data_IF_381590926618
#
_entry.id   IF_381590926618
#
_cell.length_a   1.000
_cell.length_b   1.000
_cell.length_c   1.000
_cell.angle_alpha   90.00
_cell.angle_beta   90.00
_cell.angle_gamma   90.00
#
_symmetry.space_group_name_H-M   'P 1'
#
loop_
_entity.id
_entity.type
_entity.pdbx_description
1 polymer ?
#
# COMPACT_ATOMS: atom_id res chain seq x y z
N UNK A 1 31.88 -36.17 16.14
CA UNK A 1 31.87 -35.29 14.37
C UNK A 1 30.58 -35.15 14.27
N UNK A 2 30.17 -33.76 14.33
CA UNK A 2 28.38 -33.65 13.84
C UNK A 2 29.03 -32.45 12.98
N UNK A 3 28.04 -33.45 11.90
CA UNK A 3 28.26 -32.45 10.66
C UNK A 3 27.19 -31.49 10.75
N UNK A 4 27.73 -30.20 10.52
CA UNK A 4 27.21 -28.69 10.21
C UNK A 4 26.31 -28.67 9.00
N UNK A 5 25.11 -29.00 8.93
CA UNK A 5 24.13 -28.56 8.07
C UNK A 5 24.05 -27.18 7.12
N UNK A 6 25.18 -27.33 6.01
CA UNK A 6 25.42 -26.28 5.50
C UNK A 6 24.04 -25.67 4.63
N UNK A 7 23.37 -25.13 5.86
CA UNK A 7 21.71 -24.31 5.09
C UNK A 7 22.64 -23.53 3.74
N UNK A 8 22.34 -23.90 2.65
CA UNK A 8 23.05 -23.09 1.62
C UNK A 8 21.95 -21.72 1.08
N UNK A 9 22.92 -20.77 0.86
CA UNK A 9 22.05 -19.61 0.66
C UNK A 9 21.13 -19.36 -0.36
N UNK A 10 19.87 -19.01 0.12
CA UNK A 10 18.23 -19.14 -1.05
C UNK A 10 18.83 -18.42 -2.37
N UNK A 11 18.79 -19.01 -3.45
CA UNK A 11 19.10 -17.78 -4.41
C UNK A 11 18.11 -16.04 -4.28
N UNK A 12 18.18 -15.07 -5.18
CA UNK A 12 17.20 -13.92 -4.24
C UNK A 12 15.76 -14.22 -4.99
N UNK A 13 16.04 -14.99 -6.33
CA UNK A 13 14.57 -15.81 -6.18
C UNK A 13 13.64 -16.54 -5.20
N UNK A 14 14.77 -17.37 -4.41
CA UNK A 14 14.13 -17.94 -3.02
C UNK A 14 13.39 -16.89 -2.37
N UNK A 15 13.65 -15.94 -2.12
CA UNK A 15 13.25 -15.24 -0.91
C UNK A 15 12.11 -14.52 -1.57
N UNK A 16 11.42 -13.16 -0.34
CA UNK A 16 10.36 -12.88 -0.73
C UNK A 16 9.24 -13.68 -0.09
N UNK A 17 7.64 -13.12 -0.11
CA UNK A 17 7.05 -13.53 0.37
C UNK A 17 6.01 -14.34 -0.42
N UNK A 18 5.17 -15.50 0.06
CA UNK A 18 4.49 -16.64 -1.01
C UNK A 18 4.25 -15.51 -2.04
N UNK A 19 3.23 -14.51 -1.73
CA UNK A 19 2.89 -13.26 -2.69
C UNK A 19 3.43 -13.01 -4.00
N UNK A 20 4.61 -12.06 -3.03
CA UNK A 20 5.60 -11.70 -4.23
C UNK A 20 6.45 -12.53 -5.10
N UNK A 21 6.55 -14.18 -4.77
CA UNK A 21 6.81 -15.18 -5.58
C UNK A 21 5.93 -15.12 -6.70
N UNK A 22 4.62 -15.48 -6.34
CA UNK A 22 3.50 -15.36 -7.02
C UNK A 22 3.35 -14.33 -8.36
N UNK A 23 3.59 -13.12 -8.13
CA UNK A 23 3.45 -11.62 -8.16
C UNK A 23 4.21 -12.05 -9.14
N UNK A 24 5.65 -12.05 -8.93
CA UNK A 24 7.20 -12.26 -10.04
C UNK A 24 6.29 -13.13 -11.06
N UNK A 25 6.04 -14.40 -11.13
CA UNK A 25 5.44 -15.65 -11.78
C UNK A 25 4.43 -15.20 -12.92
N UNK A 26 3.92 -14.30 -12.57
CA UNK A 26 2.71 -13.60 -13.83
C UNK A 26 3.30 -13.01 -14.89
N UNK A 27 3.11 -13.91 -15.85
CA UNK A 27 3.71 -12.96 -17.49
C UNK A 27 3.48 -11.98 -17.77
N UNK A 28 2.24 -11.63 -17.52
CA UNK A 28 1.79 -10.07 -17.37
C UNK A 28 2.35 -8.64 -16.93
N UNK A 29 3.39 -9.40 -16.14
CA UNK A 29 4.01 -8.60 -14.78
C UNK A 29 5.05 -7.94 -15.75
N UNK A 30 5.31 -6.54 -15.56
CA UNK A 30 6.28 -5.41 -16.58
C UNK A 30 7.56 -5.06 -15.51
N UNK A 31 8.46 -4.92 -16.00
CA UNK A 31 9.48 -4.24 -15.57
C UNK A 31 9.96 -2.49 -16.11
N UNK A 32 9.56 -1.63 -15.27
CA UNK A 32 10.23 0.07 -15.74
C UNK A 32 11.73 -0.46 -15.39
N UNK A 33 12.66 -0.06 -15.91
CA UNK A 33 13.94 0.06 -15.60
C UNK A 33 14.09 1.20 -14.51
N UNK A 34 14.82 1.12 -13.63
CA UNK A 34 14.62 2.46 -12.51
C UNK A 34 16.38 2.70 -12.42
N UNK A 35 17.24 2.21 -13.62
CA UNK A 35 18.68 1.83 -13.06
C UNK A 35 19.09 3.03 -13.19
N UNK A 36 19.80 3.99 -11.65
CA UNK A 36 20.22 5.79 -11.96
C UNK A 36 19.26 6.40 -11.42
N UNK A 37 18.06 6.18 -11.04
CA UNK A 37 16.76 6.54 -10.36
C UNK A 37 17.25 7.18 -9.12
N UNK A 38 17.25 8.31 -8.92
CA UNK A 38 17.98 8.83 -7.72
C UNK A 38 16.30 9.70 -6.50
N UNK A 39 16.73 8.60 -5.20
CA UNK A 39 15.68 8.71 -4.16
C UNK A 39 15.93 9.86 -3.24
N UNK A 40 14.70 10.43 -2.52
CA UNK A 40 14.96 11.45 -1.96
C UNK A 40 16.12 11.25 -0.99
N UNK A 41 16.62 10.60 -0.97
CA UNK A 41 17.97 10.72 0.39
C UNK A 41 19.38 10.71 -0.23
N UNK A 42 19.14 11.27 -1.98
CA UNK A 42 20.27 11.40 -2.50
C UNK A 42 20.88 9.98 -2.73
N UNK A 43 20.12 8.56 -2.90
CA UNK A 43 20.70 7.62 -3.36
C UNK A 43 20.55 7.37 -4.71
N UNK A 44 21.28 6.80 -5.40
CA UNK A 44 20.87 6.90 -6.78
C UNK A 44 20.65 4.78 -6.69
N UNK A 45 19.36 4.21 -7.34
CA UNK A 45 19.64 2.91 -7.63
C UNK A 45 20.33 2.52 -8.36
N UNK A 46 20.53 1.37 -8.27
CA UNK A 46 21.59 0.45 -9.28
C UNK A 46 21.07 -0.12 -10.53
N UNK A 47 22.38 -0.69 -11.25
CA UNK A 47 21.66 -1.40 -12.62
C UNK A 47 20.84 -2.28 -12.03
N UNK A 48 20.00 -2.81 -13.03
CA UNK A 48 18.62 -3.91 -13.24
C UNK A 48 18.05 -3.50 -11.54
N UNK A 49 17.80 -2.36 -11.01
CA UNK A 49 16.75 -1.66 -10.20
C UNK A 49 15.29 -1.72 -11.14
N UNK A 50 13.75 -1.77 -10.63
CA UNK A 50 13.05 -1.70 -11.50
C UNK A 50 11.88 -1.77 -10.40
N UNK A 51 10.85 -1.21 -11.11
CA UNK A 51 9.57 -0.79 -10.74
C UNK A 51 8.51 -1.98 -11.61
N UNK A 52 8.31 -2.98 -10.71
CA UNK A 52 7.10 -3.82 -11.77
C UNK A 52 5.72 -3.36 -11.60
N UNK A 53 4.90 -3.63 -12.23
CA UNK A 53 3.59 -2.74 -13.11
C UNK A 53 2.81 -3.81 -13.58
N UNK A 54 1.64 -3.78 -13.35
CA UNK A 54 0.46 -4.54 -14.17
C UNK A 54 -0.84 -3.50 -14.57
N UNK A 55 -0.68 -4.07 -15.98
CA UNK A 55 -1.75 -3.09 -17.00
C UNK A 55 -3.16 -4.14 -17.02
N UNK A 56 -4.34 -3.39 -16.97
CA UNK A 56 -5.50 -4.00 -17.25
C UNK A 56 -6.40 -3.22 -18.20
N UNK A 57 -7.66 -3.90 -18.75
CA UNK A 57 -8.34 -3.03 -19.32
C UNK A 57 -7.67 -2.69 -20.55
N UNK A 58 -8.46 -2.12 -21.64
CA UNK A 58 -8.04 -1.56 -23.03
C UNK A 58 -7.05 -0.83 -23.20
N UNK A 59 -6.82 -0.87 -23.90
CA UNK A 59 -4.74 -0.81 -24.54
C UNK A 59 -4.98 0.99 -24.14
N UNK A 60 -3.80 0.89 -24.02
CA UNK A 60 -3.37 2.68 -23.25
C UNK A 60 -4.34 4.07 -24.99
N UNK A 61 -4.35 4.78 -24.22
CA UNK A 61 -5.42 5.78 -24.96
C UNK A 61 -6.72 5.38 -25.96
N UNK A 62 -7.08 3.99 -25.47
CA UNK A 62 -8.30 3.25 -26.25
C UNK A 62 -9.57 3.10 -25.27
N UNK A 63 -9.58 3.58 -24.02
CA UNK A 63 -9.90 3.58 -23.05
C UNK A 63 -10.63 5.08 -22.62
N UNK A 64 -11.68 5.22 -21.80
CA UNK A 64 -12.23 6.64 -21.25
C UNK A 64 -11.50 7.17 -20.52
N UNK A 65 -10.23 6.71 -20.17
CA UNK A 65 -9.35 7.27 -19.33
C UNK A 65 -8.30 6.06 -18.78
N UNK A 66 -7.31 6.83 -17.92
CA UNK A 66 -6.27 6.41 -17.35
C UNK A 66 -6.93 6.18 -15.59
N UNK A 67 -6.68 4.90 -14.90
CA UNK A 67 -7.16 5.14 -13.07
C UNK A 67 -5.43 4.25 -13.11
N UNK A 68 -4.84 4.77 -12.10
CA UNK A 68 -3.31 4.67 -11.79
C UNK A 68 -4.04 4.05 -9.98
N UNK A 69 -3.36 2.59 -9.59
CA UNK A 69 -3.86 2.17 -8.52
C UNK A 69 -2.73 1.54 -7.65
N UNK A 70 -2.11 2.12 -7.14
CA UNK A 70 -0.32 1.71 -6.69
C UNK A 70 -1.62 1.08 -5.47
N UNK A 71 -0.48 -0.19 -5.18
CA UNK A 71 -0.48 -1.33 -4.45
C UNK A 71 0.13 -0.35 -2.46
N UNK A 72 -0.09 -1.29 -1.80
CA UNK A 72 -0.55 -0.85 -0.51
C UNK A 72 0.55 -1.37 0.62
N UNK A 73 0.52 -1.39 1.88
CA UNK A 73 1.53 -2.31 2.71
C UNK A 73 1.32 -3.89 2.62
N UNK A 74 2.42 -4.64 2.30
CA UNK A 74 2.50 -6.19 2.40
C UNK A 74 1.45 -6.25 1.27
N UNK A 75 1.55 -5.73 0.01
CA UNK A 75 0.16 -6.21 -1.15
C UNK A 75 0.72 -6.02 -2.31
N UNK A 76 0.96 -7.41 -3.31
CA UNK A 76 1.37 -7.14 -4.56
C UNK A 76 0.29 -6.86 -5.25
N UNK A 77 0.16 -7.22 -6.68
CA UNK A 77 -0.51 -6.12 -7.59
C UNK A 77 -2.25 -7.25 -7.88
N UNK A 78 -1.54 -8.50 -7.82
CA UNK A 78 -2.74 -9.76 -7.61
C UNK A 78 -3.53 -9.96 -6.73
N UNK A 79 -3.18 -8.96 -5.60
CA UNK A 79 -3.96 -9.19 -4.44
C UNK A 79 -5.14 -8.32 -4.85
N UNK A 80 -5.12 -7.04 -5.53
CA UNK A 80 -5.82 -6.04 -5.62
C UNK A 80 -6.76 -6.24 -7.02
N UNK A 81 -6.69 -7.60 -7.83
CA UNK A 81 -7.60 -7.89 -8.79
C UNK A 81 -9.08 -8.35 -8.55
N UNK A 82 -9.21 -8.21 -7.58
CA UNK A 82 -10.62 -8.20 -6.76
C UNK A 82 -11.76 -7.28 -7.62
N UNK A 83 -11.19 -5.82 -7.19
CA UNK A 83 -11.76 -5.22 -7.31
C UNK A 83 -11.43 -4.52 -8.94
N UNK A 84 -10.59 -5.11 -9.93
CA UNK A 84 -10.52 -4.47 -11.13
C UNK A 84 -10.78 -5.29 -12.29
N UNK A 85 -11.73 -5.08 -13.06
CA UNK A 85 -12.41 -5.75 -14.17
C UNK A 85 -13.69 -5.30 -14.33
N UNK A 86 -14.26 -5.79 -15.89
CA UNK A 86 -15.94 -5.53 -16.08
C UNK A 86 -16.45 -5.43 -15.01
N UNK A 87 -17.43 -3.97 -14.72
CA UNK A 87 -18.46 -3.74 -13.70
C UNK A 87 -17.77 -3.86 -12.44
N UNK A 88 -16.26 -3.98 -12.11
CA UNK A 88 -16.06 -4.13 -10.65
C UNK A 88 -15.63 -2.35 -10.31
N UNK A 89 -15.28 -2.66 -8.99
CA UNK A 89 -14.71 -0.97 -8.32
C UNK A 89 -13.92 0.16 -9.59
N UNK A 90 -13.12 -1.26 -10.08
CA UNK A 90 -12.57 -0.38 -11.33
C UNK A 90 -12.54 -1.14 -13.04
N UNK A 91 -13.14 -0.16 -12.91
CA UNK A 91 -14.61 -0.87 -14.32
C UNK A 91 -13.44 -1.01 -15.60
N UNK A 92 -12.43 -2.09 -16.14
CA UNK A 92 -11.91 -2.26 -17.47
C UNK A 92 -12.77 -2.48 -18.39
N UNK A 93 -14.03 -2.16 -18.53
CA UNK A 93 -14.93 -2.17 -19.63
C UNK A 93 -14.90 -0.61 -20.29
N UNK A 94 -14.34 0.10 -19.09
CA UNK A 94 -13.96 1.55 -19.55
C UNK A 94 -12.91 2.10 -19.69
N UNK A 95 -11.76 1.67 -18.61
CA UNK A 95 -10.64 2.52 -18.23
C UNK A 95 -9.35 1.42 -18.42
N UNK A 96 -8.52 1.92 -18.61
CA UNK A 96 -6.99 1.37 -18.59
C UNK A 96 -6.72 1.34 -17.25
N UNK A 97 -6.49 0.00 -16.64
CA UNK A 97 -5.95 0.43 -15.05
C UNK A 97 -4.79 0.17 -14.77
N UNK A 98 -4.08 1.07 -14.06
CA UNK A 98 -1.97 0.47 -13.90
C UNK A 98 -1.69 0.69 -12.76
N UNK A 99 -1.09 -0.76 -12.27
CA UNK A 99 -1.04 -1.37 -10.85
C UNK A 99 0.31 -1.18 -10.78
N UNK A 100 1.14 -0.29 -10.48
CA UNK A 100 2.43 0.09 -10.30
C UNK A 100 3.04 -0.64 -8.64
N UNK A 101 3.75 -1.84 -8.40
CA UNK A 101 4.27 -2.21 -6.90
C UNK A 101 4.77 -1.41 -6.11
N UNK A 102 4.88 -1.33 -4.84
CA UNK A 102 5.50 -0.67 -4.53
C UNK A 102 7.04 -1.16 -4.61
N UNK A 103 7.91 0.66 -4.31
CA UNK A 103 9.37 -0.17 -3.61
C UNK A 103 9.55 -1.10 -2.65
N UNK A 104 10.08 -2.06 -2.29
CA UNK A 104 10.06 -2.72 -1.01
C UNK A 104 8.80 -3.92 -0.69
N UNK A 105 8.54 -4.03 -1.62
CA UNK A 105 7.66 -5.26 -1.61
C UNK A 105 7.10 -6.77 -2.02
N UNK A 106 8.88 -6.63 -2.60
CA UNK A 106 9.41 -8.24 -3.08
C UNK A 106 9.11 -8.08 -4.52
N UNK A 107 8.36 -7.69 -5.01
CA UNK A 107 8.11 -7.59 -6.93
C UNK A 107 9.04 -6.11 -7.51
N UNK A 108 8.85 -4.84 -7.01
CA UNK A 108 9.24 -4.23 -7.28
C UNK A 108 11.13 -3.90 -6.48
N UNK A 109 12.19 -3.38 -7.18
CA UNK A 109 13.23 -3.22 -6.01
C UNK A 109 12.86 -3.46 -4.62
N UNK A 110 13.95 -4.50 -3.91
CA UNK A 110 12.92 -4.68 -2.58
C UNK A 110 14.31 -5.33 -1.56
N UNK A 111 14.75 -5.21 -0.15
CA UNK A 111 15.17 -5.57 0.50
C UNK A 111 15.24 -7.16 -0.28
N UNK A 112 14.72 -7.82 -0.13
CA UNK A 112 14.52 -9.43 -0.49
C UNK A 112 15.07 -9.40 -1.99
N UNK A 113 14.75 -9.15 -3.09
CA UNK A 113 15.88 -8.90 -4.07
C UNK A 113 17.27 -8.78 -4.31
N UNK A 114 17.64 -8.04 -3.60
CA UNK A 114 19.02 -7.85 -3.32
C UNK A 114 20.06 -8.58 -2.75
N UNK A 115 21.26 -8.88 -3.59
CA UNK A 115 22.45 -9.42 -3.02
C UNK A 115 23.12 -9.21 -1.19
N UNK A 116 22.67 -9.55 -0.14
CA UNK A 116 23.18 -9.25 1.03
C UNK A 116 24.42 -8.61 0.97
N UNK A 117 25.27 -8.83 0.35
CA UNK A 117 26.84 -8.62 0.04
C UNK A 117 26.74 -7.21 -1.00
N UNK A 118 25.84 -6.58 -1.51
CA UNK A 118 26.11 -5.08 -1.76
C UNK A 118 25.19 -4.05 -0.77
N UNK A 119 25.35 -4.39 0.23
CA UNK A 119 24.68 -3.69 1.97
C UNK A 119 23.51 -3.56 1.39
N UNK A 120 22.55 -2.08 2.44
CA UNK A 120 21.75 -2.16 3.06
C UNK A 120 20.86 -1.71 2.08
N UNK A 121 19.53 -1.94 1.51
CA UNK A 121 19.09 -1.73 0.58
C UNK A 121 18.45 0.58 1.03
N UNK A 122 18.45 1.15 0.08
CA UNK A 122 18.19 2.29 -0.02
C UNK A 122 16.74 2.81 1.23
N UNK A 123 17.01 3.76 1.99
CA UNK A 123 15.46 4.35 2.41
C UNK A 123 14.59 4.61 1.30
N UNK A 124 13.61 3.93 1.07
CA UNK A 124 11.81 4.35 0.29
C UNK A 124 11.07 5.23 1.22
N UNK A 125 10.79 6.37 0.31
CA UNK A 125 9.66 7.06 1.13
C UNK A 125 8.25 7.09 -0.06
N UNK A 126 7.17 7.80 0.31
CA UNK A 126 6.06 7.46 0.02
C UNK A 126 6.59 8.26 -1.35
N UNK A 127 7.06 9.42 -1.42
CA UNK A 127 7.75 10.30 -2.74
C UNK A 127 8.21 9.56 -3.41
N UNK A 128 8.85 8.73 -3.06
CA UNK A 128 9.96 8.26 -4.00
C UNK A 128 9.22 7.35 -4.58
N UNK A 129 8.38 6.35 -4.49
CA UNK A 129 7.44 5.65 -5.46
C UNK A 129 6.30 6.58 -6.14
N UNK A 130 5.62 7.41 -5.65
CA UNK A 130 5.24 8.17 -6.59
C UNK A 130 5.74 8.80 -7.97
N UNK A 131 7.35 9.71 -7.14
CA UNK A 131 8.18 9.88 -8.28
C UNK A 131 8.63 8.66 -9.50
N UNK A 132 8.64 7.07 -8.92
CA UNK A 132 8.77 6.52 -10.12
C UNK A 132 8.01 6.25 -10.64
N UNK A 133 6.47 5.94 -10.00
CA UNK A 133 5.21 6.10 -10.70
C UNK A 133 5.36 6.82 -12.18
N UNK A 134 5.30 8.22 -11.66
CA UNK A 134 5.06 9.36 -12.61
C UNK A 134 6.57 9.04 -13.66
N UNK A 135 7.32 8.35 -13.83
CA UNK A 135 8.40 7.88 -14.82
C UNK A 135 8.43 7.15 -15.34
N UNK A 136 7.66 6.35 -14.80
CA UNK A 136 6.84 4.87 -15.52
C UNK A 136 5.55 5.25 -16.66
N UNK A 137 4.84 6.26 -15.69
CA UNK A 137 3.59 6.99 -16.64
C UNK A 137 4.26 7.82 -17.63
N UNK A 138 5.12 8.52 -17.84
CA UNK A 138 5.91 9.42 -18.81
C UNK A 138 6.47 8.29 -19.69
N UNK A 139 7.48 7.39 -19.48
CA UNK A 139 7.46 6.30 -20.25
C UNK A 139 6.66 5.50 -21.26
N UNK A 140 5.20 5.43 -20.69
CA UNK A 140 4.21 4.96 -21.29
C UNK A 140 3.57 5.86 -21.94
N UNK A 141 3.65 7.33 -21.88
CA UNK A 141 3.04 8.00 -22.63
C UNK A 141 1.45 8.56 -21.69
N UNK A 142 0.94 8.78 -21.30
CA UNK A 142 -0.28 8.90 -20.15
C UNK A 142 0.15 9.76 -18.88
N UNK A 143 -0.78 10.05 -18.02
CA UNK A 143 -1.01 10.48 -16.87
C UNK A 143 -0.46 11.58 -16.24
N UNK A 144 0.29 12.36 -17.15
CA UNK A 144 1.73 13.33 -16.99
C UNK A 144 1.56 14.66 -16.68
N UNK A 145 0.02 15.32 -17.92
CA UNK A 145 -0.07 16.74 -18.10
C UNK A 145 -0.84 16.77 -17.80
N UNK A 146 -1.06 18.67 -17.75
CA UNK A 146 -2.32 18.87 -17.43
C UNK A 146 -3.86 18.66 -18.79
N UNK A 147 -3.28 18.60 -19.72
CA UNK A 147 -4.29 18.12 -21.27
C UNK A 147 -4.45 16.59 -21.34
N UNK A 148 -3.34 15.76 -20.56
CA UNK A 148 -3.49 14.28 -20.13
C UNK A 148 -3.25 14.12 -19.22
N UNK A 149 -4.53 14.12 -18.08
CA UNK A 149 -4.12 14.21 -16.77
C UNK A 149 -4.74 12.44 -16.47
N UNK A 150 -4.13 11.75 -15.35
CA UNK A 150 -5.04 10.86 -14.74
C UNK A 150 -6.52 10.73 -14.54
N UNK A 151 -7.42 9.77 -14.93
CA UNK A 151 -8.75 10.54 -14.35
C UNK A 151 -8.64 9.88 -13.13
N UNK A 152 -8.01 9.03 -12.73
CA UNK A 152 -8.46 9.02 -10.91
C UNK A 152 -7.18 8.12 -10.67
N UNK A 153 -6.45 8.56 -9.45
CA UNK A 153 -5.69 7.91 -8.56
C UNK A 153 -6.56 7.01 -7.11
N UNK A 154 -6.66 5.87 -7.51
CA UNK A 154 -7.37 5.11 -6.15
C UNK A 154 -6.69 4.48 -5.62
N UNK A 155 -6.32 4.46 -4.37
CA UNK A 155 -5.47 4.27 -3.28
C UNK A 155 -6.15 4.09 -1.60
N UNK A 156 -6.04 2.60 -1.58
CA UNK A 156 -6.36 1.97 -0.21
C UNK A 156 -5.06 1.89 0.80
N UNK A 157 -5.29 2.58 1.75
CA UNK A 157 -4.62 2.62 2.70
C UNK A 157 -3.14 3.40 2.90
N UNK A 158 -1.71 2.72 2.51
CA UNK A 158 -0.09 3.20 1.56
C UNK A 158 -0.62 3.58 0.62
N UNK A 159 -1.51 3.05 -0.15
CA UNK A 159 -2.27 3.56 -1.38
C UNK A 159 -2.89 5.19 -1.80
N UNK A 160 -3.85 4.97 -0.52
CA UNK A 160 -4.33 6.41 -0.30
C UNK A 160 -3.37 7.52 -0.14
N UNK A 161 -2.17 7.27 0.90
CA UNK A 161 -1.20 8.24 0.85
C UNK A 161 -0.42 8.73 -0.34
N UNK A 162 -0.29 7.31 -1.47
CA UNK A 162 0.52 7.94 -2.52
C UNK A 162 -0.34 8.67 -2.90
N UNK A 163 -1.99 8.65 -3.45
CA UNK A 163 -2.81 9.42 -3.68
C UNK A 163 -2.79 10.73 -3.68
N UNK A 164 -2.72 11.21 -2.01
CA UNK A 164 -2.51 12.34 -1.57
C UNK A 164 -0.89 12.74 -2.40
N UNK A 165 -0.18 12.19 -2.18
CA UNK A 165 1.33 12.29 -2.88
C UNK A 165 1.27 12.90 -4.46
N UNK A 166 0.17 12.40 -5.13
CA UNK A 166 -0.01 12.63 -6.40
C UNK A 166 -0.54 14.07 -6.26
N UNK A 167 -1.46 14.16 -5.99
CA UNK A 167 -2.73 15.24 -5.68
C UNK A 167 -1.74 16.16 -5.08
N UNK A 168 -0.91 16.84 -4.07
CA UNK A 168 -0.16 17.55 -3.79
C UNK A 168 1.22 17.63 -4.62
N UNK A 169 1.97 16.86 -5.12
CA UNK A 169 2.81 17.31 -5.87
C UNK A 169 2.99 17.57 -7.20
N UNK A 170 1.79 16.96 -7.89
CA UNK A 170 1.24 17.65 -9.42
C UNK A 170 -0.18 17.95 -9.43
N UNK A 171 -0.63 18.67 -8.70
CA UNK A 171 -2.08 18.91 -9.07
C UNK A 171 -2.69 19.11 -10.61
N UNK A 172 -1.93 19.28 -11.15
CA UNK A 172 -2.59 19.17 -12.69
C UNK A 172 -2.46 18.06 -13.37
N UNK A 173 -2.22 17.17 -12.83
CA UNK A 173 -1.76 15.56 -13.33
C UNK A 173 -2.71 14.57 -12.62
N UNK A 174 -3.56 15.06 -12.50
CA UNK A 174 -4.89 14.39 -11.39
C UNK A 174 -6.30 15.37 -11.51
N UNK A 175 -7.36 14.34 -11.47
CA UNK A 175 -8.50 14.70 -12.21
C UNK A 175 -8.85 14.57 -10.49
N UNK A 176 -8.86 13.14 -10.30
CA UNK A 176 -9.64 12.80 -8.96
C UNK A 176 -8.45 11.75 -8.35
N UNK A 177 -8.94 11.70 -6.62
CA UNK A 177 -8.42 10.62 -6.15
C UNK A 177 -9.13 9.79 -4.98
N UNK A 178 -9.65 8.57 -4.68
CA UNK A 178 -10.30 8.02 -4.20
C UNK A 178 -9.18 7.22 -2.83
N UNK A 179 -9.26 8.46 -1.74
CA UNK A 179 -8.53 7.72 -0.43
C UNK A 179 -9.27 7.22 0.08
N UNK A 180 -8.96 5.46 0.50
CA UNK A 180 -10.24 4.55 1.03
C UNK A 180 -9.51 4.22 2.16
N UNK A 181 -9.76 4.77 3.34
CA UNK A 181 -8.91 3.99 4.58
C UNK A 181 -7.49 4.44 4.64
N UNK A 182 -7.33 5.73 4.56
CA UNK A 182 -5.83 6.44 4.49
C UNK A 182 -6.23 8.32 4.55
N UNK A 183 -4.88 8.45 4.42
CA UNK A 183 -4.40 10.20 4.82
C UNK A 183 -3.47 10.36 4.02
N UNK A 184 -3.39 11.91 4.39
CA UNK A 184 -2.79 12.71 3.77
C UNK A 184 -1.30 12.69 4.67
N UNK A 185 -0.84 12.17 5.43
CA UNK A 185 0.16 12.05 6.89
C UNK A 185 -0.29 11.00 7.95
N UNK A 186 0.85 10.06 7.83
CA UNK A 186 1.09 9.49 9.05
C UNK A 186 0.76 10.27 10.38
N UNK A 187 -0.03 9.81 11.13
CA UNK A 187 -0.72 10.43 12.12
C UNK A 187 0.18 9.92 13.67
N UNK A 188 -0.28 10.44 14.15
CA UNK A 188 0.60 10.23 15.62
C UNK A 188 -0.13 8.48 16.65
N UNK A 189 -0.91 8.44 16.39
CA UNK A 189 -1.33 6.95 16.93
C UNK A 189 -0.48 5.66 15.97
N UNK A 190 -0.87 6.03 14.71
CA UNK A 190 -0.35 5.09 13.58
C UNK A 190 0.73 4.81 13.54
N UNK A 191 2.03 5.92 14.12
CA UNK A 191 3.20 5.99 14.09
C UNK A 191 3.55 5.34 15.17
N UNK A 192 2.63 5.08 16.65
CA UNK A 192 3.09 4.14 17.89
C UNK A 192 2.81 2.91 17.22
N UNK A 193 1.51 2.34 16.41
CA UNK A 193 1.42 1.22 16.17
C UNK A 193 2.39 0.97 15.19
N UNK A 194 2.82 1.26 14.13
CA UNK A 194 4.23 0.87 13.26
C UNK A 194 5.59 0.94 14.26
N UNK A 195 5.59 1.69 15.34
CA UNK A 195 6.58 1.57 15.99
C UNK A 195 6.41 0.27 16.68
N UNK A 196 5.37 -0.16 17.44
CA UNK A 196 5.08 -1.61 18.04
C UNK A 196 5.73 -3.00 16.71
N UNK A 197 5.06 -2.65 15.81
CA UNK A 197 5.48 -3.64 14.98
C UNK A 197 6.93 -4.03 14.10
N UNK A 198 7.63 -2.88 14.29
CA UNK A 198 9.24 -2.72 14.02
C UNK A 198 9.70 -3.13 15.34
N UNK A 199 9.52 -3.12 16.38
CA UNK A 199 10.00 -3.48 17.61
C UNK A 199 9.88 -5.31 17.70
N UNK A 200 8.61 -5.36 17.30
CA UNK A 200 8.14 -6.89 17.80
C UNK A 200 8.88 -7.49 16.61
N UNK A 201 9.44 -7.25 15.74
CA UNK A 201 10.04 -7.82 14.35
C UNK A 201 11.42 -8.09 14.70
N UNK A 202 11.83 -6.67 15.61
CA UNK A 202 13.23 -6.60 16.06
C UNK A 202 13.98 -7.29 17.46
N UNK A 203 12.72 -7.58 18.17
CA UNK A 203 13.11 -8.00 18.85
C UNK A 203 13.30 -10.25 18.40
N UNK A 204 13.10 -10.58 17.71
CA UNK A 204 13.66 -11.93 17.57
C UNK A 204 15.11 -11.97 17.35
N UNK A 205 15.54 -12.95 17.66
CA UNK A 205 17.33 -13.58 17.56
C UNK A 205 17.56 -13.63 16.06
N UNK A 206 16.88 -13.58 15.19
CA UNK A 206 17.77 -13.53 13.74
C UNK A 206 17.69 -12.35 13.56
N UNK A 207 17.17 -11.00 14.61
CA UNK A 207 17.69 -9.78 14.20
C UNK A 207 19.10 -9.05 14.25
N UNK A 208 20.01 -9.10 13.24
CA UNK A 208 21.44 -8.56 13.47
C UNK A 208 21.70 -6.52 13.58
N UNK A 209 21.96 -6.34 14.66
CA UNK A 209 21.58 -4.90 14.97
C UNK A 209 22.95 -4.03 14.00
N UNK A 210 24.01 -5.04 14.08
CA UNK A 210 25.09 -4.38 13.46
C UNK A 210 24.76 -4.14 11.85
N UNK A 211 24.25 -5.05 11.25
CA UNK A 211 23.77 -5.48 9.65
C UNK A 211 22.71 -4.36 9.42
N UNK A 212 21.94 -4.62 10.46
CA UNK A 212 20.60 -3.75 10.41
C UNK A 212 19.59 -4.53 9.20
N UNK A 213 19.70 -5.65 9.66
CA UNK A 213 19.06 -6.96 8.92
C UNK A 213 18.85 -8.25 9.48
N UNK A 214 17.59 -9.05 8.98
CA UNK A 214 17.84 -10.54 9.61
C UNK A 214 18.75 -11.63 8.94
N UNK A 215 19.38 -12.26 10.09
CA UNK A 215 20.09 -13.37 9.66
C UNK A 215 19.24 -14.47 9.02
N UNK A 216 18.22 -14.67 9.41
CA UNK A 216 17.04 -15.86 9.13
C UNK A 216 15.66 -15.20 9.20
N UNK A 217 15.02 -15.79 8.58
CA UNK A 217 13.47 -15.78 9.00
C UNK A 217 12.98 -15.75 10.25
N UNK A 218 12.84 -14.63 10.96
CA UNK A 218 12.19 -13.85 12.31
C UNK A 218 11.13 -14.43 12.81
N UNK A 219 11.05 -15.83 12.60
CA UNK A 219 9.71 -16.97 13.01
C UNK A 219 8.50 -16.42 13.72
N UNK A 220 9.39 -15.84 15.27
CA UNK A 220 8.71 -15.68 16.90
C UNK A 220 8.31 -13.93 16.32
N UNK A 221 9.06 -12.89 15.91
CA UNK A 221 8.65 -11.78 15.22
C UNK A 221 7.72 -11.90 14.16
N UNK A 222 7.72 -12.42 13.57
CA UNK A 222 6.69 -12.41 12.44
C UNK A 222 5.28 -12.81 13.30
N UNK A 223 5.46 -13.87 14.21
CA UNK A 223 4.22 -14.33 15.12
C UNK A 223 3.42 -13.09 15.66
N UNK A 224 4.62 -12.76 16.70
CA UNK A 224 4.03 -11.16 17.69
C UNK A 224 3.39 -9.86 16.78
N UNK A 225 4.17 -9.87 15.23
CA UNK A 225 3.96 -8.74 14.63
C UNK A 225 2.49 -8.80 13.94
N UNK A 226 1.53 -10.84 13.47
CA UNK A 226 0.60 -10.76 13.06
C UNK A 226 -0.42 -10.78 13.98
N UNK A 227 0.16 -10.98 15.45
CA UNK A 227 -0.88 -11.06 16.64
C UNK A 227 -0.95 -9.41 17.21
N UNK A 228 0.27 -8.43 16.83
CA UNK A 228 -0.20 -7.33 17.08
C UNK A 228 -1.17 -6.64 16.06
N UNK A 229 -0.90 -6.78 15.02
CA UNK A 229 -1.97 -6.22 13.49
C UNK A 229 -2.99 -6.84 13.85
N UNK A 230 -3.43 -7.75 14.37
CA UNK A 230 -5.28 -8.33 14.31
C UNK A 230 -5.91 -7.53 15.25
N UNK A 231 -4.79 -6.85 16.40
CA UNK A 231 -5.57 -5.94 17.76
C UNK A 231 -5.62 -4.67 16.61
N UNK A 232 -5.33 -4.49 15.55
CA UNK A 232 -5.38 -2.93 14.76
C UNK A 232 -6.02 -2.93 13.58
N UNK A 233 -6.17 -4.18 12.98
CA UNK A 233 -6.49 -4.23 11.47
C UNK A 233 -7.94 -4.39 11.55
N UNK A 234 -9.06 -4.09 12.49
CA UNK A 234 -10.55 -4.40 12.47
C UNK A 234 -10.76 -3.33 13.74
N UNK A 235 -12.12 -3.15 13.86
CA UNK A 235 -12.52 -2.22 15.12
C UNK A 235 -12.92 -2.88 15.97
N UNK A 236 -12.73 -1.76 17.18
CA UNK A 236 -13.24 -2.82 18.73
C UNK A 236 -14.12 -3.93 18.52
N UNK A 237 -15.42 -3.04 17.78
CA UNK A 237 -16.37 -4.26 18.18
C UNK A 237 -16.61 -5.27 17.33
N UNK A 238 -15.45 -5.39 16.18
CA UNK A 238 -15.51 -7.03 15.86
C UNK A 238 -14.59 -7.61 17.03
N UNK A 239 -14.33 -7.35 18.28
CA UNK A 239 -14.07 -8.58 19.18
C UNK A 239 -15.21 -7.52 20.78
N UNK A 240 -15.35 -7.26 20.75
CA UNK A 240 -16.44 -6.67 21.74
C UNK A 240 -18.11 -7.17 21.49
N UNK A 241 -18.22 -7.58 20.18
CA UNK A 241 -19.84 -8.00 19.96
C UNK A 241 -19.51 -9.65 18.72
N UNK A 242 -18.46 -9.44 19.02
CA UNK A 242 -18.01 -11.16 18.29
C UNK A 242 -18.44 -11.12 16.54
N UNK A 243 -18.44 -10.47 16.10
CA UNK A 243 -18.13 -10.05 14.57
C UNK A 243 -17.62 -10.93 13.91
N UNK A 244 -16.45 -11.68 14.56
CA UNK A 244 -15.56 -12.55 13.80
C UNK A 244 -16.47 -13.96 13.91
N UNK A 245 -17.64 -14.19 14.97
CA UNK A 245 -18.33 -15.26 14.41
C UNK A 245 -19.12 -15.13 13.04
N UNK A 246 -19.62 -14.14 12.24
CA UNK A 246 -20.20 -13.71 10.94
C UNK A 246 -19.57 -14.04 10.28
N UNK A 247 -17.89 -14.51 10.41
CA UNK A 247 -17.00 -13.89 9.30
C UNK A 247 -16.86 -15.91 9.66
N UNK A 248 -17.06 -16.66 10.33
CA UNK A 248 -16.67 -18.01 10.37
C UNK A 248 -15.85 -18.33 11.26
N UNK A 249 -15.53 -17.64 12.20
CA UNK A 249 -14.33 -17.71 13.06
C UNK A 249 -15.09 -18.24 14.99
N UNK A 250 -14.54 -19.15 15.27
CA UNK A 250 -15.54 -19.58 16.56
C UNK A 250 -14.92 -18.93 17.52
N UNK A 251 -13.73 -18.39 17.74
CA UNK A 251 -13.32 -17.04 18.57
C UNK A 251 -12.73 -15.97 18.17
N UNK A 252 -12.38 -14.99 19.55
CA UNK A 252 -11.08 -14.35 18.82
C UNK A 252 -9.83 -15.00 18.73
N UNK A 253 -9.32 -15.79 19.39
CA UNK A 253 -7.86 -16.54 19.19
C UNK A 253 -8.43 -17.11 18.08
N UNK A 254 -9.31 -17.84 17.68
CA UNK A 254 -9.04 -18.62 16.39
C UNK A 254 -9.42 -17.75 15.10
N UNK A 255 -9.56 -16.62 15.63
CA UNK A 255 -9.51 -15.34 14.06
C UNK A 255 -8.16 -15.22 14.00
N UNK A 256 -7.29 -14.51 14.83
CA UNK A 256 -5.79 -14.27 15.19
C UNK A 256 -4.94 -15.56 14.25
N UNK A 257 -5.33 -16.98 14.86
CA UNK A 257 -4.49 -17.42 14.13
C UNK A 257 -4.71 -18.70 12.87
N UNK A 258 -6.11 -17.99 12.19
CA UNK A 258 -6.20 -18.67 11.45
C UNK A 258 -6.57 -17.43 10.01
N UNK A 259 -6.64 -16.39 10.98
CA UNK A 259 -6.51 -15.02 9.80
C UNK A 259 -5.02 -14.09 9.63
N UNK A 260 -4.45 -14.01 10.66
CA UNK A 260 -3.49 -12.46 10.49
C UNK A 260 -1.98 -13.41 10.92
N UNK A 261 -1.48 -14.60 11.52
CA UNK A 261 -0.69 -15.11 11.79
C UNK A 261 -0.38 -15.89 10.68
N UNK A 262 -0.52 -16.51 10.04
CA UNK A 262 -0.71 -17.45 8.27
C UNK A 262 -0.64 -16.05 7.49
N UNK A 263 -1.11 -14.79 7.43
CA UNK A 263 -0.27 -13.83 6.67
C UNK A 263 0.36 -13.27 6.53
N UNK A 264 1.14 -12.92 7.78
CA UNK A 264 2.73 -12.95 8.17
C UNK A 264 3.80 -14.26 8.13
N UNK A 265 3.27 -14.86 8.47
CA UNK A 265 4.12 -16.52 8.78
C UNK A 265 5.22 -16.47 7.37
N UNK A 266 4.82 -16.47 6.44
CA UNK A 266 5.84 -16.24 5.33
C UNK A 266 6.23 -14.81 4.85
N UNK A 267 6.43 -13.95 5.10
CA UNK A 267 6.45 -12.55 4.50
C UNK A 267 7.96 -12.48 4.77
N UNK A 268 8.72 -11.76 3.62
CA UNK A 268 10.03 -11.29 3.99
C UNK A 268 10.27 -10.27 5.04
N UNK A 269 10.78 -10.42 5.76
CA UNK A 269 10.65 -9.10 7.35
C UNK A 269 11.54 -8.32 6.88
N UNK A 270 12.93 -8.12 6.35
CA UNK A 270 13.35 -6.83 5.51
C UNK A 270 12.73 -6.28 5.13
N UNK A 271 11.50 -6.63 3.95
CA UNK A 271 10.66 -5.70 3.15
C UNK A 271 9.67 -5.20 3.70
N UNK A 272 9.25 -6.07 4.87
CA UNK A 272 8.21 -5.63 5.73
C UNK A 272 8.96 -4.61 6.71
N UNK A 273 9.67 -4.40 6.89
CA UNK A 273 10.50 -2.91 7.93
C UNK A 273 11.09 -2.01 6.91
N UNK A 274 11.22 -2.37 5.92
CA UNK A 274 10.87 -1.25 4.22
C UNK A 274 9.79 -0.37 4.32
N UNK A 275 9.00 -1.28 4.01
CA UNK A 275 7.51 -0.38 3.97
C UNK A 275 7.16 0.13 5.62
N UNK A 276 7.24 -0.34 6.18
CA UNK A 276 7.06 0.37 8.20
C UNK A 276 7.96 1.46 7.62
N UNK A 277 8.75 1.76 7.00
CA UNK A 277 9.48 3.26 7.03
C UNK A 277 9.01 3.82 6.17
N UNK A 278 8.67 3.50 4.94
CA UNK A 278 8.09 4.18 3.57
C UNK A 278 6.70 4.54 4.58
N UNK A 279 6.16 4.49 5.12
CA UNK A 279 4.59 4.31 5.72
C UNK A 279 4.79 5.47 6.88
N UNK A 280 5.78 5.30 7.89
CA UNK A 280 5.98 5.95 8.59
C UNK A 280 6.36 7.40 8.25
N UNK A 281 7.23 7.92 7.47
CA UNK A 281 7.65 8.98 6.72
C UNK A 281 6.46 9.84 5.92
N UNK A 282 5.40 8.86 5.57
CA UNK A 282 4.68 9.52 4.88
C UNK A 282 3.70 11.38 5.40
N UNK A 283 4.44 12.02 4.51
CA UNK A 283 3.22 12.99 4.66
C UNK A 283 4.00 14.44 4.08
N UNK A 284 2.43 14.46 2.95
CA UNK A 284 2.39 15.66 2.07
C UNK A 284 2.99 16.92 2.43
N UNK A 285 2.93 17.10 3.53
CA UNK A 285 3.23 18.96 4.40
C UNK A 285 4.44 18.68 3.99
N UNK A 286 5.45 17.81 3.81
CA UNK A 286 7.08 18.42 2.98
C UNK A 286 6.91 19.21 2.16
N UNK A 287 5.72 19.22 0.72
CA UNK A 287 6.11 20.27 -0.17
C UNK A 287 5.99 21.40 0.16
N UNK A 288 5.20 21.86 1.48
CA UNK A 288 5.03 23.35 2.21
C UNK A 288 5.68 23.74 3.50
N UNK A 289 6.95 22.84 3.73
CA UNK A 289 7.76 23.45 5.27
C UNK A 289 7.35 22.93 6.31
N UNK A 290 6.35 21.56 6.35
CA UNK A 290 5.66 21.09 6.96
C UNK A 290 4.15 21.86 7.46
N UNK A 291 3.76 22.79 6.74
CA UNK A 291 1.83 23.16 6.61
C UNK A 291 1.09 22.33 6.04
N UNK A 292 0.37 21.66 6.60
CA UNK A 292 -0.53 20.56 6.27
C UNK A 292 -2.11 21.67 5.30
N UNK A 293 -2.37 22.09 6.01
CA UNK A 293 -3.04 23.20 5.25
C UNK A 293 -2.88 23.35 4.25
N UNK A 294 -1.69 24.46 4.05
CA UNK A 294 -0.72 24.52 2.51
C UNK A 294 -0.58 23.77 1.71
N UNK A 295 -0.05 22.65 1.91
CA UNK A 295 -0.10 21.30 1.41
C UNK A 295 -1.34 21.33 0.78
N UNK A 296 -2.66 21.06 1.40
CA UNK A 296 -3.54 20.49 1.00
C UNK A 296 -4.23 21.63 0.33
N UNK A 297 -4.30 22.68 0.43
CA UNK A 297 -4.69 23.74 -0.29
C UNK A 297 -4.04 23.63 -2.06
N UNK A 298 -3.20 23.04 -2.11
CA UNK A 298 -1.99 22.76 -3.34
C UNK A 298 -3.52 21.68 -4.46
N UNK A 299 -3.88 20.52 -3.58
CA UNK A 299 -4.88 19.72 -4.31
C UNK A 299 -5.84 20.67 -5.34
N UNK A 300 -5.92 19.98 -6.73
CA UNK A 300 -7.16 20.74 -7.57
C UNK A 300 -7.59 19.34 -7.73
N UNK A 301 -7.47 18.18 -7.92
CA UNK A 301 -8.52 17.06 -7.70
C UNK A 301 -9.82 17.13 -6.86
N UNK A 302 -10.68 16.23 -7.23
CA UNK A 302 -11.61 16.13 -6.47
C UNK A 302 -11.51 14.83 -5.89
N UNK A 303 -11.84 15.22 -4.87
CA UNK A 303 -10.86 14.25 -3.72
C UNK A 303 -12.39 13.18 -2.71
N UNK A 304 -12.67 12.12 -3.06
CA UNK A 304 -13.76 10.82 -2.79
C UNK A 304 -12.75 10.26 -1.38
N UNK A 305 -12.74 10.95 0.32
CA UNK A 305 -12.25 10.36 1.48
C UNK A 305 -13.24 9.78 1.87
N UNK A 306 -12.88 8.42 1.82
CA UNK A 306 -13.52 6.98 2.32
C UNK A 306 -12.88 6.69 4.22
N UNK A 307 -12.73 6.83 5.29
CA UNK A 307 -12.13 6.90 6.12
C UNK A 307 -13.27 5.06 6.31
N UNK A 308 -12.83 4.27 7.49
CA UNK A 308 -13.81 3.25 8.14
C UNK A 308 -13.64 3.94 9.77
N UNK A 309 -15.69 3.99 10.07
CA UNK A 309 -15.08 4.61 11.11
C UNK A 309 -14.81 4.01 12.95
N UNK A 310 -14.18 2.51 12.42
CA UNK A 310 -13.32 2.04 13.28
C UNK A 310 -11.99 1.92 12.86
N UNK A 311 -11.66 2.54 12.12
CA UNK A 311 -9.86 1.97 11.45
C UNK A 311 -9.45 2.84 12.49
N UNK A 312 -8.05 2.23 13.22
CA UNK A 312 -7.56 2.48 14.40
C UNK A 312 -6.07 3.14 13.74
N UNK A 313 -5.86 2.94 12.34
CA UNK A 313 -4.28 3.57 11.61
C UNK A 313 -5.07 5.12 10.92
N UNK A 314 -5.74 4.89 10.19
CA UNK A 314 -6.50 5.96 9.92
C UNK A 314 -7.48 6.81 10.66
N UNK A 315 -7.52 7.40 11.48
CA UNK A 315 -9.06 7.69 12.78
C UNK A 315 -9.78 8.87 11.43
N UNK A 316 -10.69 8.61 11.87
CA UNK A 316 -12.33 9.33 11.68
C UNK A 316 -11.88 10.58 11.78
N UNK A 317 -11.64 11.29 12.81
CA UNK A 317 -11.27 12.55 12.87
C UNK A 317 -10.33 13.21 12.75
N UNK A 318 -9.16 12.53 12.00
CA UNK A 318 -8.04 13.21 11.09
C UNK A 318 -8.41 12.99 9.97
N UNK A 319 -9.56 12.17 9.30
CA UNK A 319 -10.24 12.26 8.35
C UNK A 319 -11.21 13.26 8.22
N UNK A 320 -11.81 13.91 8.94
CA UNK A 320 -12.65 14.86 9.02
C UNK A 320 -12.22 15.99 9.36
N UNK A 321 -10.82 16.57 9.75
CA UNK A 321 -10.08 17.42 9.97
C UNK A 321 -9.41 17.84 8.38
N UNK A 322 -9.31 16.54 7.60
CA UNK A 322 -8.69 16.41 6.44
C UNK A 322 -9.69 16.96 5.39
N UNK A 323 -11.02 16.48 5.36
CA UNK A 323 -11.75 17.31 4.69
C UNK A 323 -12.37 18.28 4.83
N UNK A 324 -12.38 19.26 6.20
CA UNK A 324 -12.41 20.34 6.16
C UNK A 324 -11.11 21.28 5.82
N UNK A 325 -10.03 20.75 5.63
CA UNK A 325 -9.17 21.20 4.81
C UNK A 325 -9.12 21.26 3.27
N UNK A 326 -9.53 20.39 2.98
CA UNK A 326 -9.74 20.29 1.03
C UNK A 326 -11.25 20.97 1.18
N UNK A 327 -12.08 21.29 2.07
CA UNK A 327 -13.12 22.53 1.60
C UNK A 327 -14.13 21.11 0.76
N UNK A 328 -14.54 22.15 -0.69
CA UNK A 328 -15.97 21.93 -1.63
C UNK A 328 -15.11 20.99 -2.41
N UNK A 329 -13.50 20.34 -2.73
CA UNK A 329 -13.16 19.45 -3.04
C UNK A 329 -13.61 17.98 -2.58
N UNK A 330 -14.28 18.03 -1.70
CA UNK A 330 -13.72 16.72 -0.79
C UNK A 330 -15.48 16.24 -0.68
N UNK A 331 -15.41 14.91 -1.13
CA UNK A 331 -16.78 13.76 -1.13
C UNK A 331 -15.96 13.09 0.55
N UNK A 332 -16.83 13.89 1.40
CA UNK A 332 -16.67 12.42 2.79
C UNK A 332 -17.56 11.85 2.27
N UNK A 333 -17.34 10.27 2.75
CA UNK A 333 -17.99 9.23 2.51
C UNK A 333 -17.77 8.35 3.55
N UNK A 334 -18.02 8.22 4.65
CA UNK A 334 -17.16 7.38 5.62
C UNK A 334 -18.15 5.87 5.31
N UNK A 335 -17.24 4.75 5.90
CA UNK A 335 -17.85 3.31 5.82
C UNK A 335 -17.89 3.25 7.26
N UNK A 336 -19.12 2.64 7.42
CA UNK A 336 -19.77 2.23 8.87
C UNK A 336 -19.50 0.68 8.94
N UNK A 337 -18.14 0.61 10.01
CA UNK A 337 -17.80 -1.47 9.82
C UNK A 337 -17.14 -1.76 10.91
N UNK A 338 -17.52 -2.57 11.66
CA UNK A 338 -16.62 -3.63 12.45
C UNK A 338 -15.08 -3.89 11.82
N UNK A 339 -15.13 -4.07 10.83
CA UNK A 339 -13.72 -4.52 10.36
C UNK A 339 -13.08 -3.50 10.06
N UNK A 340 -13.40 -2.73 10.57
CA UNK A 340 -11.95 -1.53 10.87
C UNK A 340 -11.35 -1.10 9.58
N UNK A 341 -10.08 -0.83 9.62
CA UNK A 341 -9.36 -1.00 8.58
C UNK A 341 -9.09 -1.65 7.12
N UNK A 342 -9.42 -2.88 7.44
CA UNK A 342 -10.19 -4.38 6.38
C UNK A 342 -11.51 -3.34 5.49
N UNK A 343 -12.38 -2.85 5.98
CA UNK A 343 -13.47 -2.51 5.53
C UNK A 343 -13.28 -1.89 3.85
N UNK A 344 -11.36 -1.20 4.08
CA UNK A 344 -11.71 -0.29 2.81
C UNK A 344 -10.89 -1.61 1.81
N UNK A 345 -10.52 -2.67 2.33
CA UNK A 345 -9.90 -3.68 1.55
C UNK A 345 -11.03 -4.91 0.88
N UNK A 346 -11.92 -4.76 0.85
CA UNK A 346 -13.28 -5.58 1.02
C UNK A 346 -13.02 -6.47 -0.03
N UNK A 347 -11.84 -7.92 -0.35
CA UNK A 347 -11.93 -8.94 -0.87
C UNK A 347 -12.45 -10.00 -0.37
N UNK A 348 -12.76 -10.13 0.89
CA UNK A 348 -13.71 -11.00 1.40
C UNK A 348 -14.92 -11.62 1.25
N UNK A 349 -16.18 -12.09 1.17
CA UNK A 349 -17.68 -12.11 0.82
C UNK A 349 -17.90 -11.61 2.16
N UNK A 350 -17.77 -11.59 3.22
CA UNK A 350 -18.72 -11.02 4.49
C UNK A 350 -18.39 -9.39 4.49
N UNK A 351 -17.48 -8.90 3.77
CA UNK A 351 -17.26 -7.42 3.50
C UNK A 351 -18.25 -6.64 2.20
N UNK A 352 -19.23 -7.35 1.58
CA UNK A 352 -19.77 -7.52 0.35
C UNK A 352 -20.59 -5.83 0.34
N UNK A 353 -21.02 -5.59 1.55
CA UNK A 353 -21.61 -4.05 1.19
C UNK A 353 -20.91 -3.28 1.39
N UNK A 354 -20.00 -3.02 2.01
CA UNK A 354 -18.56 -2.70 2.12
C UNK A 354 -17.45 -2.59 0.38
N UNK A 355 -18.00 -3.21 0.07
CA UNK A 355 -17.46 -3.44 -1.60
C UNK A 355 -18.08 -2.80 -2.14
N UNK A 356 -19.45 -2.91 -2.18
CA UNK A 356 -21.02 -2.10 -2.76
C UNK A 356 -20.42 -0.99 -2.61
N UNK A 357 -20.76 -0.18 -1.40
CA UNK A 357 -20.01 1.05 -0.78
C UNK A 357 -19.35 1.46 -1.70
N UNK A 358 -17.95 1.22 -1.64
CA UNK A 358 -16.86 1.60 -2.55
C UNK A 358 -17.29 1.68 -3.78
N UNK A 359 -17.78 0.95 -4.24
CA UNK A 359 -17.43 0.67 -5.74
C UNK A 359 -18.88 2.36 -6.51
N UNK A 360 -20.18 2.06 -5.70
CA UNK A 360 -21.11 2.91 -5.80
C UNK A 360 -20.15 4.46 -5.84
N UNK A 361 -19.65 4.91 -4.45
CA UNK A 361 -18.99 6.22 -4.50
C UNK A 361 -17.79 6.74 -5.45
N UNK A 362 -17.44 5.63 -5.90
CA UNK A 362 -16.20 5.59 -7.07
C UNK A 362 -16.68 6.24 -8.61
N UNK A 363 -17.86 5.26 -8.65
CA UNK A 363 -18.84 5.49 -9.88
C UNK A 363 -19.33 6.87 -10.27
N UNK A 364 -19.73 7.26 -8.54
CA UNK A 364 -19.93 8.95 -8.90
C UNK A 364 -19.18 9.83 -8.79
N UNK A 365 -17.89 9.39 -8.27
CA UNK A 365 -17.01 10.58 -8.32
C UNK A 365 -16.41 10.47 -10.24
N UNK A 366 -16.19 9.47 -10.54
CA UNK A 366 -16.06 9.01 -11.73
C UNK A 366 -17.10 9.71 -13.15
N UNK A 367 -17.96 10.27 -12.37
CA UNK A 367 -19.49 10.43 -13.41
C UNK A 367 -19.66 11.66 -13.27
N UNK A 368 -18.89 12.73 -12.16
CA UNK A 368 -18.84 13.73 -12.36
C UNK A 368 -17.36 14.40 -13.19
#
# INVERSE_FOLDING_TARGET
>A
MHACAHHGAQSPQQRGSPAARRALADPRVRHFDLSGFELGCGRLLPVGASLAYKVHGPPIGQGAGIVLHPTSFDAVHNELEYQIGPGQTLDTARYTVIVPNLLGNGVSYSPSLIDPAAGLPPLFSVRDNVRAQRALLEHLGVGCSKEAPLDLVYGYSMGALQAYEWAVAWPESVRRIAAVCGAARCGELNRVFLGSIEAALKADAAWDAAAGRFTRPPTRGLAAFGSIYAGWGVGSSWYTEAEYARAGFASAEDFVERSYLPAFANCDADDLLSQIRTWRDADVAVHTGGDLRAALGRVRARVLLMPCDQDRYFTLGEAEREAALLGDRCVFRPIVSAAGHRAGDPHRPELGAEATWIRRHVYELLAE
#
